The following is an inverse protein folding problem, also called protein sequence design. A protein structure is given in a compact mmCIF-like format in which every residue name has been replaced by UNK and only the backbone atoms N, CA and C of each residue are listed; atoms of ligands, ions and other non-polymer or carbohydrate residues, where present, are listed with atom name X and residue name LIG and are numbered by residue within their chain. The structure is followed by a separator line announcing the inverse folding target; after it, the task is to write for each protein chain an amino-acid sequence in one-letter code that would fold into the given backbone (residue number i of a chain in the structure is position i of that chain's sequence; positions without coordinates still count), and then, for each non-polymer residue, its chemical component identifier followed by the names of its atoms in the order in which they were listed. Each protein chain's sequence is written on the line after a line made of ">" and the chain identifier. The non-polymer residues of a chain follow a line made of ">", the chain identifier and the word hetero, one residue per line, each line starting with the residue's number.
data_IF_024738828648
#
_entry.id   IF_024738828648
#
_cell.length_a   1.000
_cell.length_b   1.000
_cell.length_c   1.000
_cell.angle_alpha   90.00
_cell.angle_beta   90.00
_cell.angle_gamma   90.00
#
_symmetry.space_group_name_H-M   'P 1'
#
loop_
_entity.id
_entity.type
_entity.pdbx_description
1 polymer ?
#
# COMPACT_ATOMS: atom_id res chain seq x y z
N UNK A 1 22.84 13.47 -36.93
CA UNK A 1 22.28 14.55 -36.10
C UNK A 1 20.91 13.66 -36.26
N UNK A 2 20.50 13.28 -34.75
CA UNK A 2 18.89 12.15 -34.08
C UNK A 2 18.63 13.19 -34.03
N UNK A 3 17.41 13.82 -33.96
CA UNK A 3 16.89 14.74 -33.16
C UNK A 3 15.72 13.90 -32.45
N UNK A 4 16.22 13.99 -30.87
CA UNK A 4 14.94 13.23 -29.93
C UNK A 4 13.79 13.37 -29.68
N UNK A 5 12.89 13.26 -30.15
CA UNK A 5 11.80 13.31 -29.88
C UNK A 5 11.50 13.50 -28.23
N UNK A 6 11.13 15.12 -28.09
CA UNK A 6 10.93 15.51 -26.07
C UNK A 6 9.49 14.46 -26.23
N UNK A 7 9.20 13.70 -25.20
CA UNK A 7 8.16 13.62 -25.13
C UNK A 7 7.10 14.50 -24.12
N UNK A 8 5.75 14.68 -25.35
CA UNK A 8 5.18 15.50 -24.61
C UNK A 8 4.33 15.54 -23.52
N UNK A 9 4.74 16.59 -22.82
CA UNK A 9 4.44 16.79 -20.80
C UNK A 9 3.20 16.90 -20.76
N UNK A 10 1.99 17.15 -21.64
CA UNK A 10 0.68 17.19 -21.13
C UNK A 10 -0.09 16.08 -21.16
N UNK A 11 0.20 14.84 -21.62
CA UNK A 11 -0.47 13.44 -21.21
C UNK A 11 0.12 12.72 -19.27
N UNK A 12 1.16 13.48 -19.24
CA UNK A 12 1.36 12.96 -17.79
C UNK A 12 0.78 13.99 -16.71
N UNK A 13 0.36 14.96 -16.92
CA UNK A 13 -0.72 15.94 -16.14
C UNK A 13 -2.13 15.61 -16.09
N UNK A 14 -2.66 14.69 -17.27
CA UNK A 14 -3.89 14.50 -17.18
C UNK A 14 -3.92 13.29 -16.51
N UNK A 15 -2.91 12.27 -16.03
CA UNK A 15 -2.71 11.35 -15.34
C UNK A 15 -3.17 11.29 -13.95
N UNK A 16 -2.41 12.59 -13.49
CA UNK A 16 -2.32 12.64 -11.86
C UNK A 16 -3.76 13.02 -11.62
N UNK A 17 -4.82 13.61 -12.83
CA UNK A 17 -6.34 14.02 -11.88
C UNK A 17 -6.81 12.87 -12.56
N UNK A 18 -6.42 11.55 -13.86
CA UNK A 18 -7.30 10.18 -13.59
C UNK A 18 -7.51 9.38 -12.88
N UNK A 19 -6.24 9.75 -11.95
CA UNK A 19 -5.94 8.24 -10.58
C UNK A 19 -6.97 8.39 -9.81
N UNK A 20 -7.69 9.85 -9.98
CA UNK A 20 -9.25 9.46 -9.08
C UNK A 20 -10.13 9.36 -9.38
N UNK A 21 -10.29 8.92 -10.90
CA UNK A 21 -11.34 8.04 -11.12
C UNK A 21 -11.06 6.96 -11.88
N UNK A 22 -10.25 6.15 -11.65
CA UNK A 22 -10.40 5.16 -12.39
C UNK A 22 -8.90 3.64 -11.87
N UNK A 23 -9.87 2.88 -11.36
CA UNK A 23 -9.73 1.55 -11.27
C UNK A 23 -9.99 0.46 -10.26
N UNK A 24 -10.82 -0.91 -10.93
CA UNK A 24 -11.13 -1.72 -10.72
C UNK A 24 -10.34 -3.00 -10.47
N UNK A 25 -8.83 -2.87 -9.26
CA UNK A 25 -8.23 -4.57 -9.76
C UNK A 25 -8.26 -5.02 -7.76
N UNK A 26 -8.26 -6.62 -8.27
CA UNK A 26 -7.89 -7.56 -7.41
C UNK A 26 -7.35 -7.72 -6.23
N UNK A 27 -8.00 -7.61 -4.79
CA UNK A 27 -7.24 -8.15 -3.83
C UNK A 27 -7.35 -9.38 -4.70
N UNK A 28 -5.60 -9.73 -4.58
CA UNK A 28 -5.16 -11.48 -4.52
C UNK A 28 -5.16 -10.97 -2.74
N UNK A 29 -6.27 -11.55 -2.37
CA UNK A 29 -6.57 -12.60 -0.96
C UNK A 29 -5.16 -13.62 -1.44
N UNK A 30 -4.16 -12.99 -0.78
CA UNK A 30 -2.87 -13.67 -0.68
C UNK A 30 -2.77 -14.42 0.86
N UNK A 31 -3.96 -15.24 0.94
CA UNK A 31 -4.19 -15.92 2.12
C UNK A 31 -2.68 -16.65 1.76
N UNK A 32 -1.77 -16.58 3.34
CA UNK A 32 -0.50 -16.91 3.29
C UNK A 32 -0.38 -17.96 3.96
N UNK A 33 -1.14 -19.22 3.83
CA UNK A 33 -0.49 -20.74 3.92
C UNK A 33 1.11 -20.17 3.09
N UNK A 34 1.76 -19.64 3.82
CA UNK A 34 3.01 -19.67 3.98
C UNK A 34 3.55 -20.91 4.14
N UNK A 35 3.81 -21.56 2.46
CA UNK A 35 4.73 -22.72 2.56
C UNK A 35 5.89 -22.62 3.02
N UNK A 36 6.18 -23.03 4.20
CA UNK A 36 7.44 -22.58 4.63
C UNK A 36 8.20 -24.41 3.16
N UNK A 37 8.73 -24.46 2.89
CA UNK A 37 10.23 -24.45 2.36
C UNK A 37 11.05 -24.70 3.21
N UNK A 38 10.95 -25.23 4.17
CA UNK A 38 12.53 -25.79 4.94
C UNK A 38 13.08 -26.83 4.11
N UNK A 39 14.50 -26.24 3.09
CA UNK A 39 15.02 -27.01 2.60
C UNK A 39 15.95 -27.85 3.80
N UNK A 40 14.99 -28.66 4.81
CA UNK A 40 15.86 -29.52 6.30
C UNK A 40 15.06 -30.88 5.47
N UNK A 41 15.59 -31.99 6.01
CA UNK A 41 14.94 -33.12 5.16
C UNK A 41 13.84 -33.78 5.84
N UNK A 42 13.82 -35.09 5.88
CA UNK A 42 12.14 -35.11 6.12
C UNK A 42 12.15 -35.63 7.36
N UNK A 43 12.10 -34.74 8.44
CA UNK A 43 11.43 -34.60 9.44
C UNK A 43 9.74 -34.60 9.55
N UNK A 44 9.51 -35.70 9.68
CA UNK A 44 7.86 -35.72 9.40
C UNK A 44 6.89 -34.61 10.54
N UNK A 45 6.49 -33.94 9.18
CA UNK A 45 5.52 -32.91 9.29
C UNK A 45 4.11 -34.00 9.93
N UNK A 46 3.73 -33.54 11.95
CA UNK A 46 2.73 -34.05 11.78
C UNK A 46 1.74 -33.50 11.80
N UNK A 47 0.97 -33.39 10.81
CA UNK A 47 -0.08 -32.86 10.59
C UNK A 47 -1.12 -32.69 11.70
N UNK A 48 -1.40 -33.21 12.19
CA UNK A 48 -2.58 -33.51 13.56
C UNK A 48 -1.74 -32.26 14.47
N UNK A 49 -0.54 -31.80 14.66
CA UNK A 49 0.42 -31.15 15.78
C UNK A 49 -0.10 -29.77 14.88
N UNK A 50 -0.46 -29.58 13.62
CA UNK A 50 -0.18 -28.52 12.82
C UNK A 50 -1.82 -27.97 13.13
N UNK A 51 -2.80 -29.21 13.12
CA UNK A 51 -4.44 -28.45 13.23
C UNK A 51 -4.67 -28.01 14.57
N UNK A 52 -3.87 -28.66 15.49
CA UNK A 52 -4.01 -28.71 17.04
C UNK A 52 -3.12 -26.81 17.07
N UNK A 53 -2.27 -26.63 16.39
CA UNK A 53 -1.93 -24.99 16.26
C UNK A 53 -3.28 -23.75 15.85
N UNK A 54 -3.33 -24.89 14.59
CA UNK A 54 -4.83 -23.89 13.96
C UNK A 54 -5.67 -23.45 15.17
N UNK A 55 -5.81 -24.37 16.33
CA UNK A 55 -7.43 -24.06 17.37
C UNK A 55 -6.97 -22.65 18.51
N UNK A 56 -5.75 -22.34 18.09
CA UNK A 56 -5.17 -21.36 18.74
C UNK A 56 -5.12 -19.91 18.13
N UNK A 57 -5.27 -19.75 16.97
CA UNK A 57 -5.13 -18.51 16.10
C UNK A 57 -6.31 -17.42 16.91
N UNK A 58 -5.42 -16.06 16.78
CA UNK A 58 -6.47 -15.26 17.59
C UNK A 58 -7.39 -14.95 16.51
N UNK A 59 -8.65 -14.21 17.21
CA UNK A 59 -9.85 -14.15 16.44
C UNK A 59 -9.00 -12.67 15.41
N UNK A 60 -9.61 -13.05 14.00
CA UNK A 60 -9.29 -12.00 13.25
C UNK A 60 -10.59 -10.94 13.15
N UNK A 61 -10.30 -10.10 13.27
CA UNK A 61 -10.93 -8.69 13.49
C UNK A 61 -10.75 -7.95 12.74
N UNK A 62 -11.31 -6.60 12.54
CA UNK A 62 -11.31 -5.41 11.37
C UNK A 62 -10.83 -4.56 12.34
N UNK A 63 -9.72 -3.72 11.48
CA UNK A 63 -9.74 -2.71 12.16
C UNK A 63 -9.56 -1.39 11.08
N UNK A 64 -10.35 -0.14 11.57
CA UNK A 64 -10.24 1.01 10.51
C UNK A 64 -9.21 1.52 11.18
N UNK A 65 -8.09 2.21 10.18
CA UNK A 65 -6.54 2.88 10.25
C UNK A 65 -6.81 4.38 9.11
N UNK A 66 -6.04 5.15 10.17
CA UNK A 66 -5.77 6.19 9.54
C UNK A 66 -4.14 6.31 9.11
N UNK A 67 -3.74 6.38 8.05
CA UNK A 67 -2.44 6.04 7.30
C UNK A 67 -2.09 7.61 7.22
N UNK A 68 -1.62 8.22 7.63
CA UNK A 68 0.05 9.13 7.03
C UNK A 68 0.55 9.12 6.38
N UNK A 69 1.29 9.64 5.20
CA UNK A 69 1.88 9.67 4.21
C UNK A 69 2.73 11.38 4.17
N UNK A 70 3.90 10.85 4.36
CA UNK A 70 4.68 12.18 3.81
C UNK A 70 5.73 11.52 2.82
N UNK A 71 5.62 12.69 2.10
CA UNK A 71 6.33 12.65 0.52
C UNK A 71 7.52 13.45 0.32
N UNK A 72 8.94 13.24 0.72
CA UNK A 72 9.87 13.99 0.56
C UNK A 72 10.31 13.82 -0.89
N UNK A 73 10.66 14.56 -1.55
CA UNK A 73 10.70 15.46 -3.11
C UNK A 73 12.19 15.57 -3.60
N UNK A 74 12.74 14.61 -3.88
CA UNK A 74 14.27 14.82 -4.26
C UNK A 74 14.15 15.82 -5.47
N UNK A 75 15.66 16.90 -5.01
CA UNK A 75 16.22 17.90 -5.89
C UNK A 75 15.86 17.59 -7.40
N UNK A 76 16.49 16.13 -7.65
CA UNK A 76 16.50 15.50 -9.15
C UNK A 76 15.02 16.53 -9.60
N UNK A 77 14.05 15.76 -8.77
CA UNK A 77 12.49 15.26 -9.00
C UNK A 77 11.88 16.67 -9.18
N UNK A 78 12.60 17.75 -8.75
CA UNK A 78 12.28 18.97 -8.76
C UNK A 78 12.65 19.98 -10.11
N UNK A 79 14.03 19.85 -10.29
CA UNK A 79 14.45 20.01 -11.44
C UNK A 79 14.00 19.16 -12.71
N UNK A 80 14.03 18.07 -12.52
CA UNK A 80 13.34 17.16 -14.02
C UNK A 80 12.05 17.42 -13.97
N UNK A 81 10.70 18.10 -13.18
CA UNK A 81 9.78 17.87 -13.85
C UNK A 81 9.22 19.28 -14.06
N UNK A 82 10.02 20.46 -13.12
CA UNK A 82 9.53 21.71 -13.30
C UNK A 82 7.66 22.44 -13.20
N UNK A 83 7.65 21.00 -12.59
CA UNK A 83 6.11 21.49 -12.42
C UNK A 83 5.16 22.61 -11.66
N UNK A 84 4.92 23.57 -12.08
CA UNK A 84 4.32 24.50 -11.18
C UNK A 84 3.34 24.49 -10.55
N UNK A 85 2.62 23.40 -10.56
CA UNK A 85 1.72 23.22 -9.69
C UNK A 85 1.65 22.68 -8.20
N UNK A 86 1.93 22.77 -7.30
CA UNK A 86 1.79 22.16 -5.49
C UNK A 86 2.09 20.65 -5.49
N UNK A 87 3.41 19.86 -5.73
CA UNK A 87 3.87 18.95 -5.06
C UNK A 87 2.85 18.44 -3.80
N UNK A 88 2.33 17.20 -3.45
CA UNK A 88 1.50 17.43 -1.96
C UNK A 88 2.71 17.10 -1.30
N UNK A 89 3.16 17.77 0.43
CA UNK A 89 3.98 17.23 1.26
C UNK A 89 3.84 16.02 1.56
N UNK A 90 2.05 15.28 1.41
CA UNK A 90 1.93 14.19 2.11
C UNK A 90 0.29 13.93 1.57
N UNK A 91 -0.43 13.00 2.41
CA UNK A 91 -1.50 12.32 2.11
C UNK A 91 -2.11 11.89 3.63
N UNK A 92 -3.57 11.58 3.59
CA UNK A 92 -3.65 10.98 4.60
C UNK A 92 -5.13 9.89 3.82
N UNK A 93 -5.33 8.74 4.53
CA UNK A 93 -6.14 7.95 4.12
C UNK A 93 -6.72 7.04 4.89
N UNK A 94 -7.93 6.56 5.03
CA UNK A 94 -8.84 5.52 5.44
C UNK A 94 -8.39 3.84 5.25
N UNK A 95 -7.93 3.13 5.88
CA UNK A 95 -7.85 1.67 4.92
C UNK A 95 -8.74 0.86 6.29
N UNK A 96 -9.37 -0.44 6.04
CA UNK A 96 -10.22 -1.17 6.76
C UNK A 96 -9.61 -2.71 6.37
N UNK A 97 -8.88 -2.90 7.60
CA UNK A 97 -7.88 -4.43 7.73
C UNK A 97 -8.32 -5.63 8.77
N UNK A 98 -8.43 -6.48 7.77
CA UNK A 98 -8.50 -7.41 9.02
C UNK A 98 -7.16 -8.23 9.24
N UNK A 99 -7.23 -8.64 10.93
CA UNK A 99 -5.64 -8.82 11.53
C UNK A 99 -5.94 -9.73 12.51
N UNK A 100 -5.16 -10.14 13.32
CA UNK A 100 -5.03 -10.72 14.39
C UNK A 100 -5.17 -9.71 15.80
N UNK A 101 -4.53 -8.40 15.69
CA UNK A 101 -4.17 -7.62 17.20
C UNK A 101 -4.23 -5.68 16.11
N UNK A 102 -4.56 -5.16 16.47
CA UNK A 102 -3.55 -3.78 16.26
C UNK A 102 -2.53 -3.29 15.31
N UNK A 103 -1.49 -4.24 16.27
CA UNK A 103 0.08 -4.05 15.31
C UNK A 103 0.48 -4.80 14.11
N UNK A 104 -0.71 -5.81 14.15
CA UNK A 104 -1.06 -6.62 12.62
C UNK A 104 -1.35 -6.15 11.80
N UNK A 105 -2.19 -5.31 12.14
CA UNK A 105 -3.02 -4.01 11.28
C UNK A 105 -2.42 -3.19 10.68
N UNK A 106 -1.74 -2.58 11.21
CA UNK A 106 -0.80 -1.64 11.23
C UNK A 106 0.05 -1.80 10.46
N UNK A 107 0.90 -2.95 10.54
CA UNK A 107 2.13 -3.78 9.82
C UNK A 107 1.56 -3.53 8.14
N UNK A 108 0.92 -4.58 8.17
CA UNK A 108 -0.23 -4.83 7.21
C UNK A 108 -0.81 -3.53 6.55
N UNK A 109 -1.35 -2.63 6.52
CA UNK A 109 -1.77 -1.40 6.45
C UNK A 109 -0.77 -0.58 5.79
N UNK A 110 0.66 -0.84 6.29
CA UNK A 110 1.53 0.10 5.67
C UNK A 110 1.92 -0.29 4.81
N UNK A 111 2.38 -1.40 4.82
CA UNK A 111 2.46 -2.40 3.42
C UNK A 111 1.83 -2.38 2.24
N UNK A 112 0.89 -2.60 2.45
CA UNK A 112 -0.68 -2.27 1.40
C UNK A 112 -0.23 -1.23 1.13
N UNK A 113 -0.28 0.06 1.39
CA UNK A 113 -0.05 1.24 0.88
C UNK A 113 1.40 1.21 0.09
N UNK A 114 2.04 1.02 0.99
CA UNK A 114 3.76 1.36 0.34
C UNK A 114 3.71 0.49 -1.09
N UNK A 115 2.81 -0.44 -1.33
CA UNK A 115 3.17 -1.76 -2.38
C UNK A 115 2.08 -0.83 -3.62
N UNK A 116 1.31 -0.65 -2.85
CA UNK A 116 0.26 0.06 -3.85
C UNK A 116 1.03 1.64 -4.66
N UNK A 117 1.22 2.61 -3.58
CA UNK A 117 2.07 3.70 -4.13
C UNK A 117 3.19 3.01 -5.35
N UNK A 118 3.98 2.32 -4.68
CA UNK A 118 5.58 1.69 -5.52
C UNK A 118 4.72 1.46 -6.60
N UNK A 119 3.43 0.64 -7.01
CA UNK A 119 3.23 0.02 -8.09
C UNK A 119 2.27 0.71 -9.00
N UNK A 120 1.61 1.79 -8.69
CA UNK A 120 0.77 2.79 -9.36
C UNK A 120 1.74 4.17 -9.45
N UNK A 121 2.91 4.49 -8.95
CA UNK A 121 3.19 5.83 -9.28
C UNK A 121 4.41 5.34 -9.72
N UNK A 122 5.48 5.77 -11.17
CA UNK A 122 6.23 6.11 -11.65
C UNK A 122 7.44 7.17 -10.85
N UNK A 123 7.02 7.66 -10.08
CA UNK A 123 8.13 8.55 -9.13
C UNK A 123 8.77 7.26 -8.35
N UNK A 124 8.30 6.44 -8.00
CA UNK A 124 9.35 5.30 -7.25
C UNK A 124 10.07 5.34 -7.46
N UNK A 125 10.02 4.57 -8.89
CA UNK A 125 10.88 3.60 -9.55
C UNK A 125 12.02 4.42 -9.75
N UNK A 126 12.16 5.81 -9.70
CA UNK A 126 13.63 6.55 -10.37
C UNK A 126 14.36 7.33 -8.78
N UNK A 127 14.19 6.73 -7.96
CA UNK A 127 14.71 7.81 -6.20
C UNK A 127 14.20 9.34 -6.74
N UNK A 128 12.59 9.67 -7.44
CA UNK A 128 12.23 10.76 -7.02
C UNK A 128 11.30 11.65 -5.88
N UNK A 129 11.46 10.73 -5.34
CA UNK A 129 10.28 10.29 -4.00
C UNK A 129 10.62 9.76 -2.95
N UNK A 130 10.78 10.03 -1.79
CA UNK A 130 11.02 9.12 -0.32
C UNK A 130 9.30 9.23 0.31
N UNK A 131 9.15 8.08 0.41
CA UNK A 131 7.92 7.74 1.20
C UNK A 131 7.70 7.50 2.74
N UNK A 132 7.29 7.65 3.58
CA UNK A 132 7.64 7.65 4.99
C UNK A 132 6.06 7.76 5.09
N UNK A 133 5.92 6.30 6.16
CA UNK A 133 4.69 6.08 6.25
C UNK A 133 4.20 5.63 7.83
N UNK A 134 3.11 6.57 8.39
CA UNK A 134 2.68 5.98 9.77
C UNK A 134 1.30 6.15 10.00
N UNK A 135 0.93 5.68 10.93
CA UNK A 135 -0.46 5.21 11.78
C UNK A 135 -0.24 6.38 12.81
N UNK A 136 -1.65 7.22 12.48
CA UNK A 136 -1.92 7.82 13.44
C UNK A 136 -3.02 7.38 13.93
N UNK A 137 -3.92 6.82 13.72
CA UNK A 137 -4.84 6.17 14.04
C UNK A 137 -5.41 5.17 14.45
N UNK A 138 -5.59 3.89 14.81
CA UNK A 138 -6.32 2.31 15.04
C UNK A 138 -7.13 2.22 16.18
N UNK A 139 -8.47 2.05 15.38
CA UNK A 139 -9.61 1.08 15.53
C UNK A 139 -9.91 0.49 15.62
N UNK A 140 -11.04 -0.58 15.96
CA UNK A 140 -11.95 -1.33 15.89
C UNK A 140 -13.04 -1.47 14.99
N UNK A 141 -13.30 -1.89 14.28
CA UNK A 141 -14.33 -1.59 13.18
C UNK A 141 -15.34 -2.71 13.05
N UNK A 142 -16.47 -2.68 12.86
CA UNK A 142 -17.48 -3.92 11.91
C UNK A 142 -17.17 -4.47 11.25
N UNK A 143 -17.23 -6.04 11.18
CA UNK A 143 -16.25 -6.84 10.23
C UNK A 143 -16.70 -6.18 8.89
N UNK A 144 -17.79 -6.39 8.58
CA UNK A 144 -18.28 -5.94 7.10
C UNK A 144 -18.07 -4.65 6.37
N UNK A 145 -17.33 -3.97 7.19
CA UNK A 145 -16.16 -2.71 6.56
C UNK A 145 -15.19 -3.07 5.76
N UNK A 146 -14.92 -3.95 6.69
CA UNK A 146 -13.34 -4.60 5.54
C UNK A 146 -13.82 -5.04 4.40
N UNK A 147 -14.80 -5.37 3.98
CA UNK A 147 -15.36 -6.09 2.71
C UNK A 147 -16.07 -5.09 1.63
N UNK A 148 -15.86 -3.62 1.80
CA UNK A 148 -16.05 -2.58 1.17
C UNK A 148 -14.72 -2.31 0.47
N UNK A 149 -14.64 -2.37 -1.02
CA UNK A 149 -13.53 -1.75 -2.17
C UNK A 149 -12.93 -0.53 -1.47
N UNK A 150 -13.77 0.47 -1.32
CA UNK A 150 -14.15 2.05 -1.98
C UNK A 150 -13.35 2.81 -0.45
N UNK A 151 -12.35 1.63 0.21
CA UNK A 151 -11.04 1.77 1.01
C UNK A 151 -10.08 2.30 0.45
N UNK A 152 -10.11 3.14 -0.91
CA UNK A 152 -8.61 3.02 -1.25
C UNK A 152 -8.50 4.95 -1.52
N UNK A 153 -9.79 6.08 -1.37
CA UNK A 153 -9.39 7.02 -1.45
C UNK A 153 -7.91 8.08 -0.67
N UNK A 154 -7.40 8.88 -0.96
CA UNK A 154 -6.59 9.60 -0.36
C UNK A 154 -6.74 10.97 -0.53
N UNK A 155 -6.28 11.63 0.78
CA UNK A 155 -6.41 12.95 0.71
C UNK A 155 -5.28 13.35 0.93
N UNK A 156 -4.77 14.59 -0.49
CA UNK A 156 -3.39 14.82 -0.17
C UNK A 156 -3.36 16.56 0.19
N UNK A 157 -2.48 17.24 0.83
CA UNK A 157 -2.28 17.91 1.63
C UNK A 157 -0.48 18.71 1.07
N UNK A 158 -0.96 20.13 1.07
CA UNK A 158 0.40 20.50 0.20
C UNK A 158 1.75 20.59 0.69
#
# INVERSE_FOLDING_TARGET
>A
MRRGTQPDLKSALHDVFAVQHCFVFHQKQTVGLSRVVDKSGPTGSNPIADIARLKYAPPMRCYRLLVHGVLDWSARAVEKFQIPVTRPSGFYCHRHVFASSPDDAATKVLADVRSYYEDTTDWFVSDLLDLRLEVDEIKTAPFYKGLFKDNLGATFYP
#
